data_IF_713841188712
#
_entry.id   IF_713841188712
#
_cell.length_a   1.000
_cell.length_b   1.000
_cell.length_c   1.000
_cell.angle_alpha   90.00
_cell.angle_beta   90.00
_cell.angle_gamma   90.00
#
_symmetry.space_group_name_H-M   'P 1'
#
loop_
_entity.id
_entity.type
_entity.pdbx_description
1 polymer ?
#
# COMPACT_ATOMS: atom_id res chain seq x y z
N UNK A 1 7.28 24.21 85.88
CA UNK A 1 6.60 24.09 84.92
C UNK A 1 7.40 23.75 83.63
N UNK A 2 7.39 22.05 83.36
CA UNK A 2 8.23 21.86 82.24
C UNK A 2 7.44 21.64 80.89
N UNK A 3 8.24 22.54 79.52
CA UNK A 3 7.33 22.53 78.42
C UNK A 3 8.03 21.23 78.05
N UNK A 4 6.96 20.30 77.21
CA UNK A 4 7.09 19.56 76.58
C UNK A 4 7.68 20.15 75.00
N UNK A 5 8.23 20.00 74.40
CA UNK A 5 8.38 20.01 72.60
C UNK A 5 7.70 18.62 72.10
N UNK A 6 6.70 18.90 71.36
CA UNK A 6 6.78 17.37 70.55
C UNK A 6 6.75 18.33 69.20
N UNK A 7 7.99 16.90 68.40
CA UNK A 7 8.61 17.23 66.97
C UNK A 7 7.74 16.62 66.68
N UNK A 8 7.05 17.79 65.33
CA UNK A 8 6.26 16.57 64.04
C UNK A 8 7.02 16.69 63.42
N UNK A 9 7.28 15.21 63.28
CA UNK A 9 7.84 14.50 61.93
C UNK A 9 6.95 14.35 61.21
N UNK A 10 6.93 15.83 59.74
CA UNK A 10 6.63 15.71 58.29
C UNK A 10 7.68 14.51 57.63
N UNK A 11 6.87 13.32 57.23
CA UNK A 11 7.46 12.31 56.68
C UNK A 11 6.71 12.57 54.98
N UNK A 12 7.76 13.41 54.15
CA UNK A 12 7.61 13.64 52.44
C UNK A 12 7.59 12.52 52.22
N UNK A 13 6.44 11.69 51.73
CA UNK A 13 6.12 10.93 50.87
C UNK A 13 6.26 11.51 49.14
N UNK A 14 7.54 11.42 48.76
CA UNK A 14 7.79 11.29 47.62
C UNK A 14 7.25 10.21 46.54
N UNK A 15 6.15 10.63 45.98
CA UNK A 15 5.59 9.89 44.67
C UNK A 15 6.36 10.15 43.61
N UNK A 16 7.45 9.17 43.66
CA UNK A 16 8.01 9.01 42.03
C UNK A 16 6.73 8.36 41.24
N UNK A 17 6.54 9.56 40.23
CA UNK A 17 5.41 9.12 38.83
C UNK A 17 6.09 7.95 38.58
N UNK A 18 5.61 6.74 38.57
CA UNK A 18 6.19 5.97 37.56
C UNK A 18 5.34 6.13 36.26
N UNK A 19 6.40 6.69 35.29
CA UNK A 19 6.40 6.42 34.10
C UNK A 19 6.05 5.24 33.67
N UNK A 20 4.72 4.97 32.95
CA UNK A 20 4.32 3.20 32.33
C UNK A 20 4.89 3.94 31.05
N UNK A 21 6.14 3.65 30.23
CA UNK A 21 6.02 3.61 29.20
C UNK A 21 5.66 2.53 28.69
N UNK A 22 4.29 2.90 28.08
CA UNK A 22 3.84 1.86 27.37
C UNK A 22 4.66 1.39 25.89
N UNK A 23 4.93 0.09 25.78
CA UNK A 23 6.28 -0.22 24.85
C UNK A 23 4.91 -0.44 23.56
N UNK A 24 6.04 0.25 22.98
CA UNK A 24 5.20 0.53 21.37
C UNK A 24 4.64 -0.54 20.88
N UNK A 25 3.86 -1.25 20.25
CA UNK A 25 3.58 -2.61 19.52
C UNK A 25 5.01 -2.33 18.19
N UNK A 26 5.24 -3.79 18.61
CA UNK A 26 6.38 -4.29 17.65
C UNK A 26 5.50 -4.55 16.10
N UNK A 27 6.84 -4.46 14.97
CA UNK A 27 6.41 -4.34 13.64
C UNK A 27 6.14 -5.83 13.41
N UNK A 28 5.08 -6.15 12.45
CA UNK A 28 4.65 -7.53 12.06
C UNK A 28 5.58 -8.37 11.22
N UNK A 29 5.92 -7.72 10.45
CA UNK A 29 7.27 -7.66 9.46
C UNK A 29 8.78 -6.63 9.06
N UNK A 30 9.44 -6.79 8.86
CA UNK A 30 10.30 -5.77 8.50
C UNK A 30 10.59 -5.57 6.93
N UNK A 31 9.80 -5.63 6.29
CA UNK A 31 9.85 -5.76 4.98
C UNK A 31 8.21 -5.81 4.36
N UNK A 32 7.63 -4.59 3.67
CA UNK A 32 6.21 -4.87 2.96
C UNK A 32 6.72 -4.17 1.25
N UNK A 33 6.05 -5.55 0.56
CA UNK A 33 6.17 -5.24 -0.82
C UNK A 33 4.80 -4.56 -1.05
N UNK A 34 4.47 -3.67 -1.98
CA UNK A 34 3.14 -3.25 -2.98
C UNK A 34 3.51 -3.62 -3.78
N UNK A 35 2.71 -4.35 -4.62
CA UNK A 35 2.22 -4.15 -5.73
C UNK A 35 0.99 -3.65 -6.24
N UNK A 36 1.24 -2.71 -7.12
CA UNK A 36 -0.39 -2.30 -7.73
C UNK A 36 -0.27 -2.44 -9.07
N UNK A 37 -1.76 -3.03 -9.68
CA UNK A 37 -1.45 -3.54 -10.92
C UNK A 37 -2.62 -2.42 -11.15
N UNK A 38 -2.45 -1.60 -12.24
CA UNK A 38 -3.61 -0.46 -12.67
C UNK A 38 -4.30 -1.23 -13.64
N UNK A 39 -5.24 -0.74 -13.27
CA UNK A 39 -6.71 -0.97 -14.22
C UNK A 39 -7.38 -2.85 -13.77
N UNK A 40 -6.68 -3.17 -13.07
CA UNK A 40 -7.32 -4.43 -12.66
C UNK A 40 -8.72 -4.46 -11.94
N UNK A 41 -9.55 -5.25 -12.18
CA UNK A 41 -11.09 -5.46 -12.06
C UNK A 41 -11.07 -7.15 -11.47
N UNK A 42 -11.95 -6.99 -10.22
CA UNK A 42 -11.84 -8.51 -9.69
C UNK A 42 -12.49 -9.29 -10.36
N UNK A 43 -13.50 -8.99 -11.35
CA UNK A 43 -13.84 -10.19 -12.49
C UNK A 43 -12.85 -10.93 -13.35
N UNK A 44 -11.61 -10.29 -12.99
CA UNK A 44 -10.50 -11.06 -13.73
C UNK A 44 -10.19 -12.34 -13.08
N UNK A 45 -10.00 -12.27 -11.63
CA UNK A 45 -9.63 -13.45 -10.35
C UNK A 45 -10.53 -14.72 -11.06
N UNK A 46 -11.75 -15.15 -11.59
CA UNK A 46 -12.48 -15.79 -11.69
C UNK A 46 -12.35 -16.28 -13.28
N UNK A 47 -11.89 -15.69 -14.64
CA UNK A 47 -11.80 -15.87 -15.48
C UNK A 47 -10.17 -15.89 -16.39
N UNK A 48 -9.15 -15.37 -15.32
CA UNK A 48 -7.99 -15.30 -15.91
C UNK A 48 -7.52 -17.21 -15.31
N UNK A 49 -7.43 -17.44 -16.41
CA UNK A 49 -6.61 -19.35 -15.91
C UNK A 49 -5.19 -19.26 -15.83
N UNK A 50 -4.49 -18.58 -16.39
CA UNK A 50 -2.45 -18.61 -16.51
C UNK A 50 -2.55 -17.62 -15.18
N UNK A 51 -3.09 -17.56 -13.83
CA UNK A 51 -1.70 -16.49 -12.99
C UNK A 51 -1.53 -17.65 -11.84
N UNK A 52 -0.53 -17.91 -12.31
CA UNK A 52 -0.04 -19.08 -11.02
C UNK A 52 0.43 -18.97 -9.29
N UNK A 53 1.11 -17.48 -9.62
CA UNK A 53 1.63 -16.45 -8.83
C UNK A 53 0.71 -15.87 -7.80
N UNK A 54 -0.59 -15.23 -8.60
CA UNK A 54 -1.22 -14.43 -8.01
C UNK A 54 -2.50 -15.68 -6.66
N UNK A 55 -2.34 -16.66 -7.38
CA UNK A 55 -2.84 -18.42 -6.94
C UNK A 55 -2.50 -18.66 -5.66
N UNK A 56 -1.30 -18.58 -5.83
CA UNK A 56 -0.50 -19.63 -5.02
C UNK A 56 -0.24 -17.93 -3.67
N UNK A 57 -0.14 -16.70 -3.94
CA UNK A 57 -0.20 -15.60 -2.98
C UNK A 57 -1.71 -15.58 -1.89
N UNK A 58 -3.02 -15.79 -2.72
CA UNK A 58 -4.20 -16.05 -1.99
C UNK A 58 -4.24 -17.32 -1.76
N UNK A 59 -3.57 -18.51 -1.88
CA UNK A 59 -3.87 -19.79 -1.36
C UNK A 59 -2.98 -19.15 0.31
N UNK A 60 -1.54 -18.75 -0.15
CA UNK A 60 -0.94 -18.54 1.22
C UNK A 60 -1.14 -17.70 1.92
N UNK A 61 -2.14 -16.38 1.89
CA UNK A 61 -2.49 -15.58 2.17
C UNK A 61 -3.77 -15.19 3.00
N UNK A 62 -4.35 -14.03 2.94
CA UNK A 62 -5.72 -13.85 2.47
C UNK A 62 -6.10 -12.59 1.45
N UNK A 63 -7.53 -12.81 1.35
CA UNK A 63 -7.43 -11.91 -0.25
C UNK A 63 -9.12 -11.34 0.65
N UNK A 64 -9.56 -10.62 -0.75
CA UNK A 64 -11.00 -10.60 -1.23
C UNK A 64 -11.16 -9.51 -2.84
N UNK A 65 -12.43 -10.21 -3.25
CA UNK A 65 -12.48 -9.55 -4.44
C UNK A 65 -13.39 -8.35 -4.64
N UNK A 66 -13.49 -7.87 -3.27
CA UNK A 66 -14.27 -7.07 -3.16
C UNK A 66 -13.81 -5.78 -2.54
N UNK A 67 -12.60 -5.30 -2.61
CA UNK A 67 -12.08 -3.73 -2.18
C UNK A 67 -12.70 -2.99 -2.92
N UNK A 68 -13.16 -1.89 -2.21
CA UNK A 68 -13.95 -0.43 -3.32
C UNK A 68 -12.77 0.84 -3.78
N UNK A 69 -12.85 0.67 -5.02
CA UNK A 69 -12.02 1.86 -5.50
C UNK A 69 -12.77 3.56 -4.52
N UNK A 70 -12.17 4.44 -5.13
CA UNK A 70 -12.63 5.34 -4.49
C UNK A 70 -13.70 5.81 -5.46
N UNK A 71 -14.25 7.07 -5.88
CA UNK A 71 -15.36 8.00 -6.86
C UNK A 71 -14.22 9.29 -7.41
N UNK A 72 -14.18 9.56 -8.57
CA UNK A 72 -13.93 8.71 -9.52
C UNK A 72 -13.41 7.73 -9.48
N UNK A 73 -13.29 6.04 -10.07
CA UNK A 73 -12.61 5.17 -9.94
C UNK A 73 -11.64 5.40 -11.35
N UNK A 74 -10.73 6.10 -10.62
CA UNK A 74 -9.92 7.04 -11.78
C UNK A 74 -8.22 6.74 -11.12
N UNK A 75 -6.94 6.58 -12.16
CA UNK A 75 -5.76 6.54 -11.58
C UNK A 75 -5.00 7.31 -10.30
N UNK A 76 -5.16 8.93 -10.82
CA UNK A 76 -4.71 9.50 -9.63
C UNK A 76 -5.21 9.69 -8.14
N UNK A 77 -6.43 9.96 -8.19
CA UNK A 77 -7.65 9.84 -7.26
C UNK A 77 -7.46 8.51 -6.51
N UNK A 78 -7.14 7.17 -7.29
CA UNK A 78 -7.54 6.02 -6.18
C UNK A 78 -5.87 5.85 -5.87
N UNK A 79 -5.05 6.05 -6.85
CA UNK A 79 -3.23 5.85 -6.53
C UNK A 79 -3.10 6.55 -5.18
N UNK A 80 -3.74 7.96 -5.06
CA UNK A 80 -3.47 8.84 -4.16
C UNK A 80 -4.31 8.45 -2.75
N UNK A 81 -5.27 8.01 -2.51
CA UNK A 81 -6.06 7.41 -2.00
C UNK A 81 -5.80 5.74 -1.04
N UNK A 82 -5.01 5.29 -2.14
CA UNK A 82 -4.35 4.12 -1.71
C UNK A 82 -2.79 4.09 -0.67
N UNK A 83 -2.06 5.80 -1.59
CA UNK A 83 -0.98 5.83 -0.39
C UNK A 83 -0.74 6.69 0.73
N UNK A 84 -2.28 7.62 0.58
CA UNK A 84 -2.75 8.71 1.46
C UNK A 84 -3.24 8.07 2.89
N UNK A 85 -4.12 7.48 2.59
CA UNK A 85 -4.83 6.33 3.77
C UNK A 85 -6.29 7.24 3.95
N UNK A 86 -6.10 8.00 2.78
CA UNK A 86 -8.10 9.02 2.48
C UNK A 86 -8.71 8.77 1.66
N UNK A 87 -9.72 9.65 1.77
CA UNK A 87 -10.43 9.76 0.42
C UNK A 87 -10.34 11.61 -0.15
N UNK A 88 -10.49 11.29 -1.32
CA UNK A 88 -10.86 12.70 -2.25
C UNK A 88 -10.69 13.56 -1.67
N UNK A 89 -12.10 13.74 -0.78
CA UNK A 89 -12.60 14.93 -0.44
C UNK A 89 -11.21 15.41 0.94
N UNK A 90 -10.23 14.44 1.09
CA UNK A 90 -9.62 15.03 2.51
C UNK A 90 -8.10 15.37 1.62
N UNK A 91 -7.90 14.53 0.92
CA UNK A 91 -6.50 14.60 0.25
C UNK A 91 -6.74 15.69 -0.94
N UNK A 92 -7.99 15.65 -1.82
CA UNK A 92 -7.79 17.01 -2.82
C UNK A 92 -7.50 16.38 -3.81
N UNK A 93 -6.99 15.27 -4.59
CA UNK A 93 -6.89 14.76 -5.58
C UNK A 93 -8.23 14.16 -5.68
N UNK A 94 -9.06 14.85 -7.90
CA UNK A 94 -10.08 14.01 -8.20
C UNK A 94 -10.50 14.24 -9.00
N UNK A 95 -9.21 14.44 -9.83
CA UNK A 95 -9.56 14.22 -11.04
C UNK A 95 -8.18 12.84 -11.70
N UNK A 96 -8.52 11.97 -13.16
CA UNK A 96 -7.49 10.85 -13.44
C UNK A 96 -6.22 11.25 -13.63
N UNK A 97 -5.68 12.51 -14.22
CA UNK A 97 -4.52 13.45 -14.18
C UNK A 97 -4.11 14.08 -13.22
N UNK A 98 -4.93 14.27 -12.20
CA UNK A 98 -4.37 15.05 -11.32
C UNK A 98 -2.60 15.29 -10.74
N UNK A 99 -2.09 16.23 -10.89
CA UNK A 99 -0.78 16.75 -10.87
C UNK A 99 -0.64 17.24 -9.34
N UNK A 100 -1.49 18.22 -8.57
CA UNK A 100 -1.92 18.68 -7.54
C UNK A 100 -2.98 18.81 -7.62
N UNK A 101 -3.62 19.01 -6.03
CA UNK A 101 -5.11 18.86 -5.55
C UNK A 101 -6.10 19.54 -6.17
N UNK A 102 -6.94 19.56 -6.84
CA UNK A 102 -7.94 19.92 -7.10
C UNK A 102 -8.95 21.06 -6.63
N UNK A 103 -9.25 20.29 -4.82
CA UNK A 103 -9.74 21.09 -3.62
C UNK A 103 -8.05 20.83 -2.59
N UNK A 104 -8.23 22.17 -1.98
CA UNK A 104 -6.94 22.07 -0.65
C UNK A 104 -7.11 21.13 -0.03
N UNK A 105 -6.31 20.15 0.36
CA UNK A 105 -5.76 19.12 1.20
C UNK A 105 -6.17 19.37 2.67
N UNK A 106 -6.86 18.98 3.72
CA UNK A 106 -7.14 18.96 4.45
C UNK A 106 -6.28 19.06 5.75
N UNK A 107 -4.72 18.31 5.40
CA UNK A 107 -3.80 18.62 6.15
C UNK A 107 -2.50 18.79 5.43
N UNK A 108 -1.45 19.27 5.51
CA UNK A 108 -0.28 18.78 4.78
C UNK A 108 1.17 18.23 5.55
N UNK A 109 1.71 17.61 5.05
CA UNK A 109 3.21 17.67 6.19
C UNK A 109 3.93 18.31 5.38
N UNK A 110 5.33 18.24 6.22
CA UNK A 110 6.66 19.37 6.33
C UNK A 110 6.88 19.17 4.76
N UNK A 111 6.61 18.41 3.72
CA UNK A 111 6.87 18.64 2.18
C UNK A 111 5.61 19.38 2.04
N UNK A 112 4.64 19.72 2.40
CA UNK A 112 3.45 20.54 1.33
C UNK A 112 2.35 19.82 0.67
N UNK A 113 2.56 18.28 1.22
CA UNK A 113 1.86 16.94 0.24
C UNK A 113 1.29 16.58 1.78
N UNK A 114 -0.43 16.10 1.41
CA UNK A 114 -1.47 15.48 1.99
C UNK A 114 0.20 14.72 2.70
N UNK A 115 -0.26 13.93 3.94
CA UNK A 115 0.28 12.45 4.57
C UNK A 115 0.25 11.58 3.70
N UNK A 116 1.28 10.40 3.32
CA UNK A 116 1.76 9.70 2.67
C UNK A 116 2.64 8.44 3.32
N UNK A 117 1.86 7.02 3.64
CA UNK A 117 2.69 6.20 4.16
C UNK A 117 4.37 6.29 4.07
N UNK A 118 4.78 6.80 2.91
CA UNK A 118 5.89 6.83 2.69
C UNK A 118 6.47 7.98 3.33
N UNK A 119 6.03 9.07 3.76
CA UNK A 119 6.21 9.89 4.49
C UNK A 119 5.78 9.79 6.07
N UNK A 120 4.79 9.21 6.46
CA UNK A 120 4.70 8.58 7.63
C UNK A 120 5.70 7.88 8.46
N UNK A 121 6.36 6.36 7.59
CA UNK A 121 7.22 5.76 7.48
C UNK A 121 8.55 6.28 7.73
N UNK A 122 9.03 7.36 6.96
CA UNK A 122 10.48 8.46 7.17
C UNK A 122 10.99 8.98 8.47
N UNK A 123 9.02 9.62 8.83
CA UNK A 123 8.99 10.30 10.23
C UNK A 123 9.49 9.25 11.33
N UNK A 124 8.49 7.85 11.14
CA UNK A 124 8.99 7.49 12.47
C UNK A 124 9.94 6.45 11.93
N UNK A 125 10.74 6.15 11.10
CA UNK A 125 11.73 6.02 10.46
C UNK A 125 12.92 6.43 9.66
N UNK A 126 13.78 6.89 10.03
CA UNK A 126 14.43 8.01 9.13
C UNK A 126 15.50 7.18 8.96
N UNK A 127 15.74 6.00 9.00
CA UNK A 127 16.57 4.73 8.24
C UNK A 127 15.80 3.95 7.50
N UNK A 128 14.58 3.77 7.51
CA UNK A 128 14.02 2.82 6.27
C UNK A 128 14.54 3.22 5.32
N UNK A 129 14.74 2.19 4.12
CA UNK A 129 14.79 1.75 3.33
C UNK A 129 13.81 1.92 2.33
N UNK A 130 13.42 2.94 1.13
CA UNK A 130 11.75 3.22 0.88
C UNK A 130 12.12 3.63 -0.77
N UNK A 131 11.78 2.03 -1.49
CA UNK A 131 11.53 2.77 -3.10
C UNK A 131 9.63 2.82 -3.58
N UNK A 132 9.55 3.29 -4.87
CA UNK A 132 7.99 3.48 -5.46
C UNK A 132 8.72 3.46 -6.68
N UNK A 133 8.50 2.49 -7.45
CA UNK A 133 8.64 1.97 -9.49
C UNK A 133 7.56 1.86 -9.88
N UNK A 134 7.32 3.05 -10.85
CA UNK A 134 6.01 2.91 -11.90
C UNK A 134 6.08 3.11 -13.21
N UNK A 135 5.57 2.44 -13.81
CA UNK A 135 5.36 2.74 -15.62
C UNK A 135 4.38 4.30 -15.71
N UNK A 136 3.58 4.72 -15.22
CA UNK A 136 2.90 5.89 -15.13
C UNK A 136 2.99 6.76 -14.50
N UNK A 137 3.84 7.44 -14.89
CA UNK A 137 4.60 9.17 -14.32
C UNK A 137 3.48 9.98 -13.07
N UNK A 138 2.07 9.75 -13.48
CA UNK A 138 1.37 10.26 -12.65
C UNK A 138 1.22 9.94 -11.20
N UNK A 139 2.15 8.85 -11.18
CA UNK A 139 2.61 8.25 -9.68
C UNK A 139 3.06 9.07 -8.83
N UNK A 140 4.03 9.90 -9.38
CA UNK A 140 5.20 10.91 -8.86
C UNK A 140 4.28 12.36 -8.24
N UNK A 141 3.28 12.16 -8.49
CA UNK A 141 2.64 13.90 -7.97
C UNK A 141 1.38 13.30 -6.93
N UNK A 142 1.17 12.20 -6.85
CA UNK A 142 0.08 11.21 -5.48
C UNK A 142 0.88 10.66 -4.33
N UNK A 143 2.43 10.10 -4.67
CA UNK A 143 3.10 9.89 -3.27
C UNK A 143 4.02 11.34 -3.15
N UNK A 144 4.72 11.18 -1.78
CA UNK A 144 5.34 11.72 -1.35
C UNK A 144 7.19 11.38 -1.45
N UNK A 145 7.00 12.08 -2.67
CA UNK A 145 8.64 11.69 -3.68
C UNK A 145 10.24 12.02 -2.69
N UNK A 146 9.99 12.94 -1.75
CA UNK A 146 10.41 13.43 -1.19
C UNK A 146 10.94 12.39 0.41
N UNK A 147 10.01 11.92 0.60
CA UNK A 147 10.41 10.84 1.70
C UNK A 147 10.35 9.39 1.17
N UNK A 148 10.67 9.19 -0.22
CA UNK A 148 11.21 7.81 -0.98
C UNK A 148 12.43 8.10 -1.14
N UNK A 149 13.34 6.99 -0.80
CA UNK A 149 14.68 6.90 -0.98
C UNK A 149 15.44 6.99 -2.69
N UNK A 150 14.35 5.77 -3.36
CA UNK A 150 14.15 5.82 -4.98
C UNK A 150 12.88 5.89 -5.53
N UNK A 151 12.56 6.96 -5.75
CA UNK A 151 11.48 7.22 -7.03
C UNK A 151 12.19 7.13 -8.47
N UNK A 152 11.87 6.19 -9.03
CA UNK A 152 12.09 5.82 -10.72
C UNK A 152 10.74 5.20 -11.45
N UNK A 153 11.16 5.94 -13.22
CA UNK A 153 9.83 5.20 -13.64
C UNK A 153 10.86 4.32 -14.92
N UNK A 154 9.90 3.10 -15.27
CA UNK A 154 10.36 2.23 -16.40
C UNK A 154 9.47 3.17 -17.28
N UNK A 155 9.92 3.92 -18.51
CA UNK A 155 9.34 4.30 -19.64
C UNK A 155 9.75 3.62 -20.75
N UNK A 156 10.06 2.14 -20.57
CA UNK A 156 9.93 1.02 -21.92
C UNK A 156 8.49 0.31 -21.96
N UNK A 157 7.91 0.96 -23.08
CA UNK A 157 6.42 0.84 -23.37
C UNK A 157 6.45 -0.18 -23.88
N UNK A 158 7.81 -0.57 -25.26
CA UNK A 158 7.90 -1.69 -25.94
C UNK A 158 8.17 -2.85 -25.58
N UNK A 159 8.57 -2.55 -24.52
CA UNK A 159 9.20 -4.43 -23.36
C UNK A 159 8.34 -4.44 -22.39
N UNK A 160 6.65 -4.47 -22.69
CA UNK A 160 5.68 -5.02 -21.78
C UNK A 160 6.10 -4.93 -20.43
N UNK A 161 6.38 -4.34 -19.84
CA UNK A 161 6.74 -4.19 -18.12
C UNK A 161 8.16 -4.57 -17.93
N UNK A 162 8.87 -5.31 -18.96
CA UNK A 162 10.19 -5.66 -18.63
C UNK A 162 11.30 -4.86 -17.65
N UNK A 163 11.39 -4.22 -18.54
CA UNK A 163 11.73 -2.86 -17.59
C UNK A 163 11.45 -2.88 -15.77
N UNK A 164 10.22 -2.63 -15.59
CA UNK A 164 9.96 -2.30 -14.36
C UNK A 164 10.10 -3.40 -13.70
N UNK A 165 10.37 -4.86 -13.89
CA UNK A 165 10.59 -5.93 -13.39
C UNK A 165 11.57 -6.17 -12.96
N UNK A 166 12.88 -6.19 -13.66
CA UNK A 166 14.16 -5.75 -13.90
C UNK A 166 14.56 -4.72 -12.47
N UNK A 167 14.07 -3.53 -12.77
CA UNK A 167 14.65 -2.37 -11.84
C UNK A 167 13.75 -2.73 -10.39
N UNK A 168 12.76 -3.44 -10.42
CA UNK A 168 12.45 -3.89 -8.91
C UNK A 168 13.51 -5.07 -8.90
N UNK A 169 13.46 -5.83 -8.97
CA UNK A 169 14.62 -6.97 -8.96
C UNK A 169 15.81 -6.37 -8.26
N UNK A 170 16.27 -5.43 -9.23
CA UNK A 170 17.57 -5.07 -8.86
C UNK A 170 17.72 -4.07 -7.27
N UNK A 171 16.50 -3.67 -7.71
CA UNK A 171 15.84 -2.66 -6.46
C UNK A 171 16.31 -3.24 -4.81
N UNK A 172 15.42 -5.02 -4.90
CA UNK A 172 15.07 -5.49 -3.89
C UNK A 172 16.19 -6.53 -3.34
N UNK A 173 17.01 -6.96 -4.47
CA UNK A 173 18.37 -7.47 -4.03
C UNK A 173 19.64 -6.93 -3.45
N UNK A 174 20.02 -5.06 -4.41
CA UNK A 174 20.93 -4.14 -3.44
C UNK A 174 20.15 -3.79 -2.41
N UNK A 175 19.01 -3.13 -2.44
CA UNK A 175 18.42 -2.73 -0.92
C UNK A 175 18.01 -3.16 0.23
N UNK A 176 17.63 -4.13 -0.33
CA UNK A 176 16.55 -5.04 0.72
C UNK A 176 15.09 -3.90 1.36
N UNK A 177 14.45 -3.53 0.54
CA UNK A 177 13.64 -2.04 0.86
C UNK A 177 12.93 -2.53 2.32
N UNK A 178 12.64 -1.39 2.99
CA UNK A 178 11.67 -1.65 4.07
C UNK A 178 10.39 -1.19 3.68
N UNK A 179 10.39 -0.75 2.78
CA UNK A 179 8.71 -0.24 2.14
C UNK A 179 8.96 -0.34 0.52
N UNK A 180 8.95 -1.40 -0.69
CA UNK A 180 9.03 -0.84 -1.84
C UNK A 180 7.27 -1.11 -2.45
N UNK A 181 6.89 -0.12 -3.49
CA UNK A 181 5.59 -0.07 -4.16
C UNK A 181 6.01 0.14 -5.38
N UNK A 182 5.65 -0.98 -6.41
CA UNK A 182 5.87 -1.38 -8.09
C UNK A 182 4.55 -1.38 -8.41
N UNK A 183 4.61 -0.12 -9.45
CA UNK A 183 2.77 -0.32 -9.58
C UNK A 183 2.69 -0.10 -11.30
N UNK A 184 2.64 -1.03 -11.81
CA UNK A 184 2.41 -1.40 -13.33
C UNK A 184 1.34 -0.54 -13.97
N UNK A 185 1.38 -0.67 -15.11
CA UNK A 185 0.36 0.23 -15.58
C UNK A 185 -0.24 -0.14 -17.18
N UNK A 186 0.32 -1.26 -17.17
CA UNK A 186 -0.03 -2.42 -18.71
C UNK A 186 -1.08 -3.14 -18.99
N UNK A 187 -1.60 -3.22 -17.95
CA UNK A 187 -2.80 -4.04 -17.86
C UNK A 187 -3.96 -2.86 -17.99
N UNK A 188 -4.08 -1.67 -17.58
CA UNK A 188 -5.20 -0.81 -17.88
C UNK A 188 -4.70 -0.11 -19.32
N UNK A 189 -3.21 -0.14 -19.94
CA UNK A 189 -3.04 0.29 -20.93
C UNK A 189 -3.52 -0.77 -22.15
N UNK A 190 -3.80 -1.54 -22.16
CA UNK A 190 -4.20 -2.89 -22.56
C UNK A 190 -5.64 -2.60 -23.03
N UNK A 191 -6.35 -2.41 -21.77
CA UNK A 191 -7.69 -2.49 -21.25
C UNK A 191 -8.15 -0.87 -22.34
N UNK A 192 -7.74 -0.05 -22.05
CA UNK A 192 -7.28 1.19 -22.91
C UNK A 192 -7.61 0.96 -24.60
N UNK A 193 -6.55 0.51 -24.52
CA UNK A 193 -6.04 -0.07 -26.23
C UNK A 193 -6.91 -1.30 -27.28
N UNK A 194 -7.32 -2.11 -25.77
CA UNK A 194 -8.41 -3.44 -26.72
C UNK A 194 -9.62 -3.69 -26.22
N UNK A 195 -9.32 -3.14 -24.97
CA UNK A 195 -10.49 -3.79 -24.15
C UNK A 195 -10.23 -4.12 -22.77
N UNK A 196 -10.96 -4.16 -21.69
CA UNK A 196 -11.17 -4.50 -20.18
C UNK A 196 -11.55 -6.24 -20.10
N UNK A 197 -11.35 -7.40 -20.25
CA UNK A 197 -12.28 -8.44 -20.04
C UNK A 197 -12.36 -9.17 -21.24
N UNK A 198 -11.06 -8.54 -21.95
CA UNK A 198 -10.04 -9.01 -23.24
C UNK A 198 -9.31 -10.58 -23.05
N UNK A 199 -8.99 -11.21 -24.46
CA UNK A 199 -7.81 -11.99 -24.12
C UNK A 199 -6.69 -11.62 -24.04
N UNK A 200 -6.30 -10.44 -24.65
CA UNK A 200 -5.22 -9.58 -24.82
C UNK A 200 -4.87 -9.20 -23.59
N UNK A 201 -5.90 -9.02 -22.64
CA UNK A 201 -6.62 -8.13 -21.32
C UNK A 201 -5.70 -9.22 -20.17
N UNK A 202 -6.51 -10.58 -20.64
CA UNK A 202 -5.83 -11.95 -19.70
C UNK A 202 -3.89 -12.04 -19.90
N UNK A 203 -3.96 -12.09 -21.39
CA UNK A 203 -1.93 -12.43 -21.78
C UNK A 203 -1.55 -11.52 -20.93
N UNK A 204 -2.21 -10.32 -20.40
CA UNK A 204 -1.15 -8.97 -20.02
C UNK A 204 -1.14 -9.24 -18.72
N UNK A 205 -2.20 -9.74 -18.01
CA UNK A 205 -2.29 -10.26 -16.57
C UNK A 205 -1.22 -11.49 -16.43
N UNK A 206 -1.12 -12.36 -17.37
CA UNK A 206 -0.63 -13.29 -16.95
C UNK A 206 1.06 -13.09 -17.24
N UNK A 207 1.82 -12.24 -18.28
CA UNK A 207 2.72 -11.54 -18.00
C UNK A 207 3.09 -10.93 -16.39
N UNK A 208 2.01 -10.18 -16.26
CA UNK A 208 2.24 -9.72 -15.09
C UNK A 208 2.42 -10.32 -13.48
N UNK A 209 1.72 -11.67 -13.68
CA UNK A 209 1.88 -12.47 -12.71
C UNK A 209 3.24 -13.92 -12.62
N UNK A 210 3.71 -13.88 -13.78
CA UNK A 210 4.94 -14.44 -14.38
C UNK A 210 6.46 -13.82 -13.61
N UNK A 211 6.36 -12.03 -13.57
CA UNK A 211 7.09 -11.25 -13.17
C UNK A 211 6.78 -11.14 -11.51
N UNK A 212 5.54 -11.29 -11.18
CA UNK A 212 5.64 -11.08 -9.70
C UNK A 212 6.03 -12.42 -9.07
N UNK A 213 6.34 -13.37 -9.52
CA UNK A 213 6.84 -14.67 -9.66
C UNK A 213 8.58 -14.22 -9.64
N UNK A 214 9.25 -13.55 -10.42
CA UNK A 214 10.09 -12.95 -10.39
C UNK A 214 10.64 -12.18 -9.31
N UNK A 215 9.72 -11.23 -8.60
CA UNK A 215 9.80 -10.25 -7.81
C UNK A 215 9.94 -11.28 -6.20
N UNK A 216 8.43 -12.11 -6.27
CA UNK A 216 8.54 -13.32 -5.10
C UNK A 216 10.54 -13.74 -4.76
N UNK A 217 10.86 -14.21 -6.20
CA UNK A 217 12.34 -14.96 -6.01
C UNK A 217 13.60 -14.23 -5.76
N UNK A 218 13.20 -12.88 -6.17
CA UNK A 218 14.31 -11.94 -5.90
C UNK A 218 14.28 -11.59 -4.32
N UNK A 219 13.17 -11.51 -3.72
CA UNK A 219 13.31 -11.48 -2.18
C UNK A 219 13.85 -12.47 -1.01
N UNK A 220 13.59 -13.91 -2.03
CA UNK A 220 14.58 -15.15 -1.32
C UNK A 220 15.67 -15.09 -1.74
N UNK A 221 16.25 -14.59 -2.40
CA UNK A 221 17.57 -14.42 -3.00
C UNK A 221 18.16 -12.91 -2.26
N UNK A 222 17.38 -12.12 -1.68
CA UNK A 222 17.96 -11.32 -1.17
C UNK A 222 17.44 -11.71 0.50
N UNK A 223 17.28 -12.90 0.81
CA UNK A 223 17.19 -13.69 2.50
C UNK A 223 16.28 -12.59 3.54
N UNK A 224 15.26 -12.02 2.36
CA UNK A 224 14.08 -11.30 3.01
C UNK A 224 12.64 -11.63 2.51
N UNK A 225 12.41 -12.59 2.45
CA UNK A 225 11.05 -13.52 2.04
C UNK A 225 10.67 -13.75 3.04
N UNK A 226 11.25 -14.43 4.10
CA UNK A 226 10.32 -14.98 5.64
C UNK A 226 9.66 -13.49 6.51
N UNK A 227 10.34 -12.58 5.98
CA UNK A 227 10.53 -11.25 6.80
C UNK A 227 9.56 -10.28 6.16
N UNK A 228 8.86 -10.71 4.85
CA UNK A 228 8.35 -9.54 4.07
C UNK A 228 6.40 -10.40 3.89
N UNK A 229 5.97 -8.80 4.01
CA UNK A 229 4.51 -8.91 3.71
C UNK A 229 4.50 -8.41 2.42
N UNK A 230 3.79 -9.15 1.31
CA UNK A 230 3.40 -8.87 0.17
C UNK A 230 1.65 -8.55 -0.01
N UNK A 231 1.42 -7.22 -0.85
CA UNK A 231 0.16 -6.94 -0.85
C UNK A 231 0.26 -6.58 -2.40
N UNK A 232 -0.75 -7.28 -2.87
CA UNK A 232 -1.16 -7.20 -4.58
C UNK A 232 -2.62 -6.43 -4.24
N UNK A 233 -2.55 -5.28 -5.10
CA UNK A 233 -3.80 -4.62 -5.51
C UNK A 233 -3.88 -4.30 -6.73
N UNK A 234 -5.14 -3.29 -6.99
CA UNK A 234 -5.19 -1.93 -7.86
C UNK A 234 -5.76 -1.01 -7.67
N UNK A 235 -5.60 0.25 -8.10
CA UNK A 235 -6.01 1.21 -7.94
C UNK A 235 -8.05 1.29 -8.42
N UNK A 236 -7.98 1.01 -9.85
CA UNK A 236 -9.55 0.35 -10.01
C UNK A 236 -9.55 -0.75 -10.88
N UNK A 237 -10.82 -0.68 -11.69
CA UNK A 237 -10.67 -2.25 -12.89
C UNK A 237 -11.50 -1.30 -14.33
N UNK A 238 -11.80 -1.70 -14.80
CA UNK A 238 -12.37 -1.02 -16.05
C UNK A 238 -13.66 -1.99 -16.49
N UNK A 239 -13.91 -1.38 -17.82
CA UNK A 239 -15.48 -1.89 -19.06
C UNK A 239 -14.71 -1.05 -19.91
N UNK A 240 -15.17 -2.43 -20.81
CA UNK A 240 -14.83 -1.33 -22.03
C UNK A 240 -13.54 -1.71 -22.42
N UNK A 241 -13.27 0.11 -22.95
CA UNK A 241 -12.07 0.81 -23.10
C UNK A 241 -11.79 1.98 -22.08
N UNK A 242 -12.52 1.79 -20.97
CA UNK A 242 -12.29 2.84 -20.49
C UNK A 242 -13.07 2.32 -18.96
N UNK A 243 -12.69 3.67 -17.67
CA UNK A 243 -13.03 3.39 -16.42
C UNK A 243 -13.31 4.64 -15.82
N UNK A 244 -13.53 5.18 -14.73
CA UNK A 244 -13.66 6.51 -14.17
C UNK A 244 -15.34 6.93 -13.59
N UNK A 245 -16.23 5.82 -13.87
CA UNK A 245 -17.64 5.53 -13.95
C UNK A 245 -17.94 4.59 -12.36
N UNK A 246 -18.65 4.35 -12.34
CA UNK A 246 -19.51 4.26 -11.12
C UNK A 246 -20.04 2.52 -11.13
N UNK A 247 -19.53 1.77 -12.01
CA UNK A 247 -19.72 0.37 -12.34
C UNK A 247 -18.99 -1.08 -11.33
N UNK A 248 -19.72 -1.36 -10.77
CA UNK A 248 -18.92 -2.51 -9.97
C UNK A 248 -17.42 -3.33 -10.84
N UNK A 249 -17.64 -3.24 -12.45
CA UNK A 249 -16.53 -3.76 -13.06
C UNK A 249 -15.29 -2.31 -12.98
N UNK A 250 -16.01 -1.56 -12.57
CA UNK A 250 -14.62 -0.29 -12.60
C UNK A 250 -14.53 0.04 -10.93
N UNK A 251 -15.33 -0.33 -10.07
CA UNK A 251 -15.24 0.04 -8.84
C UNK A 251 -14.10 -1.47 -8.04
N UNK A 252 -14.45 -2.19 -8.43
CA UNK A 252 -14.03 -3.67 -7.21
C UNK A 252 -12.86 -4.21 -7.96
N UNK A 253 -11.83 -4.14 -7.14
CA UNK A 253 -10.75 -4.74 -7.17
C UNK A 253 -10.23 -5.93 -6.29
N UNK A 254 -9.34 -6.54 -7.01
CA UNK A 254 -8.66 -7.79 -5.74
C UNK A 254 -7.89 -6.81 -4.88
N UNK A 255 -7.65 -7.51 -3.22
CA UNK A 255 -7.18 -6.90 -2.53
C UNK A 255 -5.77 -8.47 -2.15
N UNK A 256 -4.98 -8.84 -2.08
CA UNK A 256 -4.27 -9.59 -1.44
C UNK A 256 -2.88 -9.00 -0.56
N UNK A 257 -3.04 -10.28 0.07
CA UNK A 257 -1.85 -10.22 1.08
C UNK A 257 -1.71 -11.58 1.89
N UNK A 258 -0.05 -11.84 1.92
CA UNK A 258 0.65 -12.83 1.80
C UNK A 258 1.94 -12.64 2.71
N UNK A 259 2.17 -13.55 3.50
CA UNK A 259 3.56 -13.59 4.52
C UNK A 259 3.42 -13.45 5.86
N UNK A 260 4.43 -12.85 6.54
CA UNK A 260 4.71 -12.80 7.75
C UNK A 260 3.07 -12.52 8.74
N UNK A 261 2.81 -13.56 9.61
CA UNK A 261 1.79 -13.43 10.51
C UNK A 261 0.75 -13.15 10.19
N UNK A 262 0.75 -13.49 8.37
CA UNK A 262 -1.15 -13.69 7.83
C UNK A 262 -1.84 -14.61 7.98
N UNK A 263 -2.78 -14.51 7.97
CA UNK A 263 -3.39 -16.00 7.54
C UNK A 263 -3.36 -16.90 6.18
N UNK A 264 -3.55 -18.13 6.10
CA UNK A 264 -3.72 -19.05 5.03
C UNK A 264 -4.99 -19.14 4.45
N UNK A 265 -4.59 -18.81 3.46
CA UNK A 265 -6.33 -19.40 2.85
C UNK A 265 -7.64 -18.24 3.35
N UNK A 266 -7.44 -17.68 3.80
CA UNK A 266 -8.70 -16.68 4.51
C UNK A 266 -8.90 -15.52 3.84
N UNK A 267 -10.24 -15.41 3.13
CA UNK A 267 -11.44 -14.58 2.82
C UNK A 267 -11.69 -13.43 3.88
N UNK A 268 -10.74 -12.01 3.39
CA UNK A 268 -11.09 -11.03 3.93
C UNK A 268 -12.82 -10.54 3.83
N UNK A 269 -13.89 -10.70 5.01
CA UNK A 269 -15.13 -10.24 4.39
C UNK A 269 -15.28 -9.35 5.36
N UNK A 270 -14.74 -8.23 5.66
CA UNK A 270 -15.20 -6.44 6.13
C UNK A 270 -14.78 -6.18 5.21
N UNK A 271 -15.30 -4.78 4.78
CA UNK A 271 -15.66 -4.19 3.76
C UNK A 271 -14.13 -3.28 3.47
N UNK A 272 -13.93 -3.40 2.68
CA UNK A 272 -12.57 -2.59 2.09
C UNK A 272 -12.80 -1.38 1.58
N UNK A 273 -11.94 -0.73 1.64
CA UNK A 273 -12.19 0.35 0.52
C UNK A 273 -10.39 0.79 0.44
N UNK A 274 -10.23 1.48 -0.81
CA UNK A 274 -8.86 1.52 -1.28
C UNK A 274 -8.13 2.30 -0.37
N UNK A 275 -8.22 3.24 0.61
CA UNK A 275 -7.63 3.86 1.62
C UNK A 275 -7.04 3.32 2.37
N UNK A 276 -7.69 1.80 2.75
CA UNK A 276 -7.36 1.15 4.08
C UNK A 276 -5.96 0.46 3.66
N UNK A 277 -5.62 0.08 2.33
CA UNK A 277 -4.08 -0.18 1.83
C UNK A 277 -2.82 0.38 2.71
N UNK A 278 -3.01 1.58 2.98
CA UNK A 278 -2.28 3.00 3.58
C UNK A 278 -2.54 2.31 5.02
N UNK A 279 -3.65 2.09 5.45
CA UNK A 279 -3.55 2.10 7.50
C UNK A 279 -3.21 0.13 7.58
N UNK A 280 -3.59 -0.47 6.18
CA UNK A 280 -2.85 -1.99 6.53
C UNK A 280 -1.12 -1.60 6.93
N UNK A 281 -0.70 -1.08 6.08
CA UNK A 281 0.82 -1.00 5.63
C UNK A 281 1.48 -0.18 6.84
N UNK A 282 0.56 0.76 7.83
CA UNK A 282 0.53 1.66 8.87
C UNK A 282 0.75 0.30 10.07
N UNK A 283 -0.40 -0.05 10.04
CA UNK A 283 -0.33 -1.51 11.13
C UNK A 283 0.73 -2.35 11.19
N UNK A 284 1.17 -2.74 9.98
CA UNK A 284 2.82 -3.71 9.92
C UNK A 284 3.58 -3.42 10.18
N UNK A 285 3.77 -2.04 10.26
CA UNK A 285 5.03 -1.33 10.69
C UNK A 285 4.70 -0.71 12.05
N UNK A 286 3.68 -0.60 12.75
CA UNK A 286 3.42 -0.49 14.05
C UNK A 286 3.35 0.99 13.95
N UNK A 287 3.12 1.55 13.06
CA UNK A 287 3.35 3.30 13.28
C UNK A 287 1.24 3.43 13.17
N UNK A 288 1.88 4.92 14.11
CA UNK A 288 0.25 5.98 14.46
C UNK A 288 -0.25 6.47 13.41
N UNK A 289 -0.93 6.63 12.09
CA UNK A 289 -1.93 6.90 11.57
C UNK A 289 -1.80 8.64 11.61
N UNK A 290 -2.11 9.50 11.22
CA UNK A 290 -2.18 11.08 11.09
C UNK A 290 -4.09 10.72 11.07
N UNK A 291 -4.48 12.13 11.67
CA UNK A 291 -5.93 12.03 12.72
C UNK A 291 -6.77 11.91 11.13
N UNK A 292 -5.96 13.24 9.52
CA UNK A 292 -6.37 12.94 8.34
C UNK A 292 -6.79 11.65 7.52
N UNK A 293 -6.27 10.22 8.35
CA UNK A 293 -6.62 9.05 7.20
C UNK A 293 -7.32 8.87 8.00
N UNK A 294 -8.45 8.04 6.96
CA UNK A 294 -9.97 7.37 7.22
C UNK A 294 -9.59 6.04 7.72
N UNK A 295 -8.78 6.06 7.10
CA UNK A 295 -8.88 4.16 6.42
C UNK A 295 -8.46 3.49 7.66
N UNK A 296 -8.77 1.87 7.60
CA UNK A 296 -8.75 1.19 8.88
C UNK A 296 -7.69 -0.04 8.27
N UNK A 297 -7.43 -0.60 9.15
CA UNK A 297 -6.33 -2.00 8.74
C UNK A 297 -6.96 -2.93 8.54
N UNK A 298 -7.00 -3.83 7.62
CA UNK A 298 -7.49 -5.49 7.42
C UNK A 298 -7.17 -6.19 8.30
N UNK A 299 -7.78 -6.25 9.73
CA UNK A 299 -7.20 -7.00 10.75
C UNK A 299 -7.34 -8.12 10.53
N UNK A 300 -8.52 -8.90 9.91
CA UNK A 300 -9.19 -10.20 10.08
C UNK A 300 -8.11 -11.29 9.16
N UNK A 301 -7.24 -10.55 8.21
CA UNK A 301 -5.68 -10.80 7.13
C UNK A 301 -4.83 -11.49 8.45
N UNK A 302 -4.78 -10.74 9.31
CA UNK A 302 -3.43 -11.23 10.28
C UNK A 302 -3.97 -12.13 11.82
N UNK A 303 -2.94 -13.00 12.00
CA UNK A 303 -3.15 -14.08 12.76
C UNK A 303 -2.75 -13.62 14.39
#
# INVERSE_FOLDING_TARGET
MKRKHLLLLCLLLLAIPSTITASRPKPKAGHVLVIGIDGWGSYSLSKANDIPNLRKLMQQGSYTEHKRSVLPSSSAVNWASMFNGSCPELHGYTEWGSKTPEIPSVELNNHGIFPTIFSLLREARPDAVTGCLAEWDGIKHVVDSMAIDNFDLAKDWEHHSERLCEMAEHFILEKKPTLLAVCWDQLDHTGHAIGHDTPEYYETLTRIDSQIGRLIQALKDAGIYDDTIIIVTADHGGINKGHGGKTLAELETPFIICGKRIKQGGVIDEPMMQYDTAATIAHIFALVPPRCWIGHPVLSAFK
#
